data_IF_831666805874
#
_entry.id   IF_831666805874
#
_cell.length_a   1.000
_cell.length_b   1.000
_cell.length_c   1.000
_cell.angle_alpha   90.00
_cell.angle_beta   90.00
_cell.angle_gamma   90.00
#
_symmetry.space_group_name_H-M   'P 1'
#
loop_
_entity.id
_entity.type
_entity.pdbx_description
1 polymer ?
#
# COMPACT_ATOMS: atom_id res chain seq x y z
N UNK A 1 -17.48 -9.73 -12.05
CA UNK A 1 -17.28 -10.67 -10.79
C UNK A 1 -16.65 -9.41 -10.14
N UNK A 2 -16.95 -8.52 -9.25
CA UNK A 2 -17.91 -8.69 -7.89
C UNK A 2 -16.88 -9.33 -6.58
N UNK A 3 -16.83 -8.64 -5.93
CA UNK A 3 -17.53 -7.99 -4.53
C UNK A 3 -17.01 -7.04 -3.67
N UNK A 4 -17.56 -6.01 -3.14
CA UNK A 4 -17.69 -5.10 -2.37
C UNK A 4 -16.73 -4.69 -1.25
N UNK A 5 -16.85 -3.49 -1.08
CA UNK A 5 -16.20 -2.84 0.14
C UNK A 5 -16.42 -1.51 0.25
N UNK A 6 -18.07 -2.15 1.15
CA UNK A 6 -18.79 -0.29 1.50
C UNK A 6 -18.54 0.94 1.89
N UNK A 7 -19.56 1.85 1.64
CA UNK A 7 -19.23 3.19 1.52
C UNK A 7 -19.40 3.48 3.56
N UNK A 8 -18.00 4.16 3.48
CA UNK A 8 -17.48 4.65 4.95
C UNK A 8 -18.51 5.76 4.97
N UNK A 9 -19.69 5.99 5.74
CA UNK A 9 -21.24 7.20 5.74
C UNK A 9 -20.96 7.67 6.91
N UNK A 10 -20.42 8.76 7.12
CA UNK A 10 -20.32 9.41 8.42
C UNK A 10 -19.08 10.46 8.48
N UNK A 11 -19.22 11.80 7.96
CA UNK A 11 -19.32 12.39 8.94
C UNK A 11 -19.99 13.83 8.36
N UNK A 12 -20.88 14.56 8.90
CA UNK A 12 -21.39 15.63 8.25
C UNK A 12 -21.09 16.58 8.21
N UNK A 13 -21.45 17.21 7.07
CA UNK A 13 -21.36 19.39 7.45
C UNK A 13 -22.25 19.69 7.78
N UNK A 14 -22.36 20.35 9.05
CA UNK A 14 -23.12 21.55 9.59
C UNK A 14 -21.99 22.52 9.44
N UNK A 15 -22.07 23.72 9.05
CA UNK A 15 -22.71 25.00 9.59
C UNK A 15 -21.27 25.86 8.56
N UNK A 16 -21.33 26.49 7.79
CA UNK A 16 -20.63 27.60 7.30
C UNK A 16 -21.18 29.09 8.14
N UNK A 17 -20.42 29.68 8.31
CA UNK A 17 -20.46 30.97 8.39
C UNK A 17 -19.71 32.12 7.57
N UNK A 18 -20.10 33.13 7.77
CA UNK A 18 -19.37 33.92 6.54
C UNK A 18 -17.61 34.30 6.42
N UNK A 19 -16.91 33.93 7.52
CA UNK A 19 -15.43 34.06 7.83
C UNK A 19 -14.80 33.27 7.24
N UNK A 20 -14.71 32.37 6.92
CA UNK A 20 -13.70 30.87 7.12
C UNK A 20 -13.30 30.25 5.65
N UNK A 21 -11.77 30.25 5.58
CA UNK A 21 -11.19 29.51 4.03
C UNK A 21 -12.03 27.92 4.15
N UNK A 22 -12.00 27.78 2.21
CA UNK A 22 -12.30 26.41 1.49
C UNK A 22 -11.15 25.81 1.46
N UNK A 23 -10.67 25.36 3.43
CA UNK A 23 -9.66 24.61 2.77
C UNK A 23 -10.48 22.78 2.53
N UNK A 24 -11.11 22.81 1.65
CA UNK A 24 -11.19 21.76 0.89
C UNK A 24 -9.95 20.71 1.35
N UNK A 25 -10.31 19.95 1.88
CA UNK A 25 -10.26 18.64 2.33
C UNK A 25 -9.32 17.78 1.22
N UNK A 26 -8.52 18.36 0.41
CA UNK A 26 -7.92 17.06 -0.78
C UNK A 26 -7.60 15.83 -0.31
N UNK A 27 -8.19 14.99 -0.57
CA UNK A 27 -7.89 13.85 0.09
C UNK A 27 -6.66 13.38 -0.52
N UNK A 28 -5.16 13.61 -0.39
CA UNK A 28 -4.12 12.97 -0.98
C UNK A 28 -4.27 11.65 -0.69
N UNK A 29 -3.79 10.79 -2.01
CA UNK A 29 -3.11 9.93 -1.73
C UNK A 29 -1.86 9.62 -2.42
N UNK A 30 -1.18 9.06 -0.80
CA UNK A 30 0.17 8.70 -1.63
C UNK A 30 0.46 7.73 -1.99
N UNK A 31 1.06 7.86 -2.64
CA UNK A 31 2.15 6.50 -3.50
C UNK A 31 3.27 6.73 -2.79
N UNK A 32 3.82 5.40 -2.90
CA UNK A 32 5.92 5.65 -2.88
C UNK A 32 6.22 4.08 -3.07
N UNK A 33 7.32 4.05 -3.88
CA UNK A 33 8.30 3.23 -4.43
C UNK A 33 9.13 2.66 -3.25
N UNK A 34 9.76 1.57 -3.12
CA UNK A 34 10.64 0.82 -2.47
C UNK A 34 11.41 0.08 -3.11
N UNK A 35 12.87 0.11 -3.03
CA UNK A 35 13.44 -1.23 -3.56
C UNK A 35 13.18 -1.93 -2.51
N UNK A 36 13.20 -3.62 -2.59
CA UNK A 36 13.88 -4.74 -1.59
C UNK A 36 15.30 -5.33 -1.80
N UNK A 37 15.91 -4.75 -3.13
CA UNK A 37 17.12 -4.92 -2.97
C UNK A 37 17.42 -6.18 -3.25
N UNK A 38 16.43 -7.23 -3.88
CA UNK A 38 16.29 -8.72 -3.59
C UNK A 38 15.61 -9.10 -5.03
N UNK A 39 16.23 -10.34 -5.52
CA UNK A 39 15.18 -11.34 -6.26
C UNK A 39 14.05 -11.98 -5.53
N UNK A 40 12.73 -11.88 -5.59
CA UNK A 40 11.79 -12.77 -5.12
C UNK A 40 10.84 -13.34 -5.75
N UNK A 41 10.39 -14.65 -5.21
CA UNK A 41 9.64 -15.61 -6.31
C UNK A 41 8.40 -15.74 -5.58
N UNK A 42 7.92 -14.75 -6.77
CA UNK A 42 6.05 -14.00 -6.28
C UNK A 42 5.46 -15.73 -5.85
N UNK A 43 5.45 -16.67 -6.78
CA UNK A 43 4.89 -17.95 -5.91
C UNK A 43 4.81 -18.46 -4.69
N UNK A 44 5.80 -18.44 -4.41
CA UNK A 44 6.86 -18.28 -3.04
C UNK A 44 5.79 -17.57 -2.26
N UNK A 45 5.97 -16.33 -2.76
CA UNK A 45 5.49 -15.52 -1.43
C UNK A 45 3.51 -15.47 -1.38
N UNK A 46 3.69 -15.78 -2.53
CA UNK A 46 1.59 -16.04 -2.32
C UNK A 46 1.57 -17.10 -1.93
N UNK A 47 2.23 -18.13 -2.07
CA UNK A 47 1.71 -19.12 -1.15
C UNK A 47 1.71 -19.32 0.71
N UNK A 48 2.71 -18.43 1.00
CA UNK A 48 2.78 -18.42 1.70
C UNK A 48 2.33 -17.25 2.75
N UNK A 49 2.27 -16.14 2.13
CA UNK A 49 1.34 -15.12 2.82
C UNK A 49 -0.35 -15.22 2.51
N UNK A 50 -0.88 -15.19 3.72
CA UNK A 50 -2.38 -15.56 3.69
C UNK A 50 -2.98 -14.02 3.13
N UNK A 51 -2.78 -13.06 3.25
CA UNK A 51 -3.16 -11.99 2.11
C UNK A 51 -2.72 -10.87 1.35
N UNK A 52 -2.24 -12.12 0.26
CA UNK A 52 -1.57 -11.80 -0.89
C UNK A 52 -2.57 -12.75 -1.81
N UNK A 53 -2.64 -11.66 -3.12
CA UNK A 53 -3.18 -12.20 -4.24
C UNK A 53 -2.23 -12.49 -5.06
N UNK A 54 -2.08 -13.07 -6.29
CA UNK A 54 -1.16 -13.04 -7.56
C UNK A 54 -1.68 -14.29 -8.52
N UNK A 55 -1.98 -12.97 -9.66
CA UNK A 55 -2.10 -14.09 -10.58
C UNK A 55 -1.12 -13.54 -11.91
N UNK A 56 -0.16 -14.73 -12.43
CA UNK A 56 0.70 -14.24 -13.33
C UNK A 56 0.26 -13.89 -14.89
N UNK A 57 -1.03 -14.77 -15.29
CA UNK A 57 -1.64 -14.23 -16.57
C UNK A 57 -2.44 -13.10 -16.47
N UNK A 58 -2.60 -12.66 -15.35
CA UNK A 58 -3.37 -11.25 -14.59
C UNK A 58 -2.52 -9.44 -14.96
N UNK A 59 -1.83 -10.15 -13.61
CA UNK A 59 -0.06 -9.17 -13.81
C UNK A 59 0.49 -9.89 -12.70
N UNK A 60 2.08 -9.01 -13.94
CA UNK A 60 3.19 -9.10 -12.87
C UNK A 60 3.77 -8.98 -11.95
N UNK A 61 2.88 -8.76 -10.76
CA UNK A 61 3.05 -8.78 -9.21
C UNK A 61 2.26 -9.67 -8.32
N UNK A 62 2.83 -9.48 -7.16
CA UNK A 62 2.36 -9.81 -6.13
C UNK A 62 1.05 -8.62 -5.17
N UNK A 63 -0.04 -8.47 -4.91
CA UNK A 63 -0.97 -7.94 -4.83
C UNK A 63 -0.94 -7.96 -3.01
N UNK A 64 -0.37 -7.30 -2.19
CA UNK A 64 -0.86 -7.63 -0.37
C UNK A 64 -1.08 -6.21 -0.24
N UNK A 65 -2.04 -6.69 0.90
CA UNK A 65 -2.95 -5.68 1.61
C UNK A 65 -2.89 -5.88 3.20
N UNK A 66 -2.73 -4.72 4.08
CA UNK A 66 -2.81 -4.64 5.38
C UNK A 66 -4.26 -3.42 5.90
N UNK A 67 -4.34 -3.91 6.70
CA UNK A 67 -5.43 -3.19 7.49
C UNK A 67 -5.08 -1.68 8.35
N UNK A 68 -3.70 -1.70 8.88
CA UNK A 68 -3.37 -0.47 9.79
C UNK A 68 -2.17 -0.60 9.12
N UNK A 69 -2.24 0.50 8.93
CA UNK A 69 -2.35 1.51 8.00
C UNK A 69 -2.82 1.35 6.68
N UNK A 70 -4.32 1.60 6.61
CA UNK A 70 -5.18 0.78 4.97
C UNK A 70 -4.37 0.48 3.93
N UNK A 71 -3.54 0.12 3.56
CA UNK A 71 -2.35 0.11 2.17
C UNK A 71 -2.63 -1.25 1.43
N UNK A 72 -2.41 -0.64 0.31
CA UNK A 72 -1.83 -2.14 -0.85
C UNK A 72 -0.46 -1.90 -1.25
N UNK A 73 0.50 -3.19 -1.21
CA UNK A 73 1.61 -3.11 -2.17
C UNK A 73 1.31 -4.23 -3.08
N UNK A 74 2.27 -3.50 -4.79
CA UNK A 74 2.42 -3.81 -5.55
C UNK A 74 3.95 -4.62 -5.40
N UNK A 75 3.95 -6.22 -5.18
CA UNK A 75 5.47 -6.53 -5.09
C UNK A 75 5.49 -7.05 -6.50
N UNK A 76 6.81 -6.59 -6.70
CA UNK A 76 7.55 -7.40 -8.13
C UNK A 76 8.53 -8.30 -7.83
N UNK A 77 9.12 -8.96 -8.76
CA UNK A 77 10.06 -10.05 -8.89
C UNK A 77 11.27 -9.35 -8.75
N UNK A 78 11.88 -8.54 -9.34
CA UNK A 78 12.84 -6.99 -9.67
C UNK A 78 13.43 -6.75 -7.49
N UNK A 79 12.14 -7.64 -7.12
CA UNK A 79 12.15 -6.45 -5.52
C UNK A 79 11.55 -5.33 -5.39
N UNK A 80 11.18 -4.84 -6.51
CA UNK A 80 10.85 -3.43 -6.77
C UNK A 80 9.43 -3.57 -5.96
N UNK A 81 8.43 -2.74 -4.97
CA UNK A 81 7.40 -2.41 -4.16
C UNK A 81 6.62 -1.12 -4.32
N UNK A 82 5.82 -1.32 -4.93
CA UNK A 82 4.85 0.30 -4.64
C UNK A 82 3.92 -0.21 -3.57
N UNK A 83 4.11 1.00 -2.62
CA UNK A 83 2.42 1.08 -1.41
C UNK A 83 1.85 2.44 -1.78
N UNK A 84 0.44 2.12 -1.97
CA UNK A 84 -0.47 2.89 -2.35
C UNK A 84 -1.95 2.74 -1.26
N UNK A 85 -2.25 4.18 -1.20
CA UNK A 85 -4.09 4.32 -0.35
C UNK A 85 -3.30 4.95 1.14
N UNK A 86 -1.98 5.13 1.04
CA UNK A 86 -1.55 5.87 2.16
C UNK A 86 -2.30 7.37 2.69
N UNK A 87 -2.75 7.42 3.32
CA UNK A 87 -3.35 9.47 3.96
C UNK A 87 -2.50 10.47 4.06
N UNK A 88 -0.90 9.76 4.61
CA UNK A 88 0.23 10.92 4.87
C UNK A 88 1.37 9.88 4.54
N UNK A 89 2.57 10.80 4.40
CA UNK A 89 3.86 10.42 3.95
C UNK A 89 4.19 9.14 5.25
N UNK A 90 4.54 9.41 6.67
CA UNK A 90 4.34 8.78 7.60
C UNK A 90 3.48 7.52 7.40
N UNK A 91 2.76 7.72 7.16
CA UNK A 91 1.64 5.97 6.77
C UNK A 91 2.25 5.17 6.13
N UNK A 92 2.65 5.82 4.80
CA UNK A 92 2.96 4.90 3.75
C UNK A 92 4.35 4.55 3.76
N UNK A 93 5.58 5.22 4.49
CA UNK A 93 6.91 5.03 4.95
C UNK A 93 6.38 3.84 5.98
N UNK A 94 5.54 4.13 7.53
CA UNK A 94 5.02 2.89 8.13
C UNK A 94 4.94 1.75 7.58
N UNK A 95 3.69 1.82 6.30
CA UNK A 95 3.26 0.44 5.29
C UNK A 95 4.42 0.01 4.97
N UNK A 96 5.24 0.69 4.04
CA UNK A 96 6.07 0.10 3.35
C UNK A 96 6.54 -1.09 4.02
N UNK A 97 7.64 -0.16 5.55
CA UNK A 97 8.33 -1.34 6.44
C UNK A 97 7.56 -2.35 6.83
N UNK A 98 6.28 -2.44 7.06
CA UNK A 98 5.72 -3.45 7.72
C UNK A 98 5.56 -4.68 6.10
N UNK A 99 5.35 -4.06 5.02
CA UNK A 99 5.38 -4.99 3.97
C UNK A 99 6.88 -5.60 3.67
N UNK A 100 7.65 -4.86 3.79
CA UNK A 100 9.63 -5.22 3.81
C UNK A 100 9.55 -6.28 4.63
N UNK A 101 9.15 -6.28 6.28
CA UNK A 101 8.74 -6.97 7.20
C UNK A 101 8.38 -8.25 6.83
N UNK A 102 7.42 -8.50 6.06
CA UNK A 102 6.26 -9.25 5.91
C UNK A 102 7.57 -10.25 4.88
N UNK A 103 8.03 -9.47 4.00
CA UNK A 103 8.67 -10.08 2.93
C UNK A 103 10.36 -11.13 3.47
N UNK A 104 10.73 -10.19 4.69
CA UNK A 104 12.00 -10.89 5.38
C UNK A 104 11.57 -11.66 6.31
N UNK A 105 10.10 -11.93 6.64
CA UNK A 105 9.57 -13.48 7.72
C UNK A 105 8.97 -14.64 6.35
N UNK A 106 9.17 -14.39 5.24
CA UNK A 106 9.36 -15.53 4.51
C UNK A 106 10.57 -16.26 4.03
N UNK A 107 11.49 -15.44 4.39
CA UNK A 107 12.54 -15.87 4.06
C UNK A 107 13.49 -15.22 3.40
N UNK A 108 13.10 -14.22 2.56
CA UNK A 108 14.30 -13.31 1.65
C UNK A 108 14.81 -12.54 2.34
N UNK A 109 16.04 -12.13 1.88
CA UNK A 109 17.24 -11.07 2.40
C UNK A 109 16.87 -9.54 1.94
N UNK A 110 15.25 -9.30 2.12
CA UNK A 110 14.93 -8.02 1.52
C UNK A 110 15.48 -6.92 2.34
N UNK A 111 16.23 -5.81 1.49
CA UNK A 111 16.51 -4.49 2.62
C UNK A 111 15.96 -3.43 2.21
N UNK A 112 15.45 -2.73 2.68
CA UNK A 112 14.72 -1.23 3.48
C UNK A 112 14.84 -0.04 2.30
N UNK A 113 15.16 0.01 0.75
CA UNK A 113 15.30 0.85 0.71
C UNK A 113 14.42 1.95 -0.05
N UNK A 114 13.87 3.41 1.14
CA UNK A 114 12.73 4.33 -0.14
C UNK A 114 13.65 4.50 -1.08
N UNK A 115 12.46 4.20 -2.41
CA UNK A 115 12.70 5.13 -3.69
C UNK A 115 11.31 6.14 -3.77
N UNK A 116 11.65 7.18 -2.72
CA UNK A 116 10.84 8.84 -2.37
C UNK A 116 9.67 8.64 -3.06
N UNK A 117 8.28 9.38 -2.22
CA UNK A 117 7.35 9.66 -2.05
C UNK A 117 7.13 10.08 -3.86
N UNK A 118 6.17 9.61 -4.20
CA UNK A 118 5.61 9.71 -5.64
C UNK A 118 4.45 10.40 -5.12
N UNK A 119 4.22 11.88 -4.80
CA UNK A 119 2.48 12.38 -4.38
C UNK A 119 2.02 12.83 -5.79
#
# INVERSE_FOLDING_TARGET
>A
AAVLGSPDRSDGCRGGGPDGAWAGNERRNIVSTVNLDCRLDLKQIALQARNAEYNPKRFAAVIMRIRDPKTTALIFASGKMVCTGAKSEEHSKLAARKYARIVQKLGFPATFKVVLPIT
#
